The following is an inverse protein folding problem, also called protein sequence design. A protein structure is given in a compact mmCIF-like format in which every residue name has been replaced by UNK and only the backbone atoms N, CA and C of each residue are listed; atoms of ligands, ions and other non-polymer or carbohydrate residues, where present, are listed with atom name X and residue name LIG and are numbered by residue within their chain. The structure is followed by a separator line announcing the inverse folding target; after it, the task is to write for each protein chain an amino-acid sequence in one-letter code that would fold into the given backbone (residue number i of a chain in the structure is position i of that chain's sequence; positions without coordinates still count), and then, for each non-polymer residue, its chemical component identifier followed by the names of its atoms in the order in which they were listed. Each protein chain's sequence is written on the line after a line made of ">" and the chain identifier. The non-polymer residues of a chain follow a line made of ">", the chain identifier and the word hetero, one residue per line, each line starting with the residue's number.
data_IF_848339545663
#
_entry.id   IF_848339545663
#
_cell.length_a   1.000
_cell.length_b   1.000
_cell.length_c   1.000
_cell.angle_alpha   90.00
_cell.angle_beta   90.00
_cell.angle_gamma   90.00
#
_symmetry.space_group_name_H-M   'P 1'
#
loop_
_entity.id
_entity.type
_entity.pdbx_description
1 polymer ?
#
# COMPACT_ATOMS: atom_id res chain seq x y z
N UNK A 1 -12.57 -20.37 8.33
CA UNK A 1 -13.05 -19.00 9.29
C UNK A 1 -11.85 -18.28 9.31
N UNK A 2 -12.16 -17.43 8.83
CA UNK A 2 -10.37 -16.65 9.62
C UNK A 2 -10.39 -16.29 10.83
N UNK A 3 -9.20 -15.92 11.17
CA UNK A 3 -9.11 -15.30 12.69
C UNK A 3 -9.87 -13.99 12.83
N UNK A 4 -10.25 -13.61 13.87
CA UNK A 4 -10.58 -12.38 14.63
C UNK A 4 -9.24 -11.28 14.57
N UNK A 5 -9.80 -9.90 14.85
CA UNK A 5 -8.85 -9.23 15.57
C UNK A 5 -7.65 -8.96 15.26
N UNK A 6 -7.41 -8.93 13.64
CA UNK A 6 -6.49 -9.46 13.14
C UNK A 6 -5.44 -8.00 12.75
N UNK A 7 -4.64 -7.81 13.03
CA UNK A 7 -3.67 -6.50 12.72
C UNK A 7 -2.19 -7.00 12.18
N UNK A 8 -2.14 -6.04 10.86
CA UNK A 8 -0.62 -6.31 10.30
C UNK A 8 0.26 -5.48 10.59
N UNK A 9 1.49 -5.53 11.24
CA UNK A 9 2.71 -4.33 11.29
C UNK A 9 3.55 -5.09 10.30
N UNK A 10 3.95 -4.00 9.30
CA UNK A 10 4.41 -4.18 8.52
C UNK A 10 5.88 -2.88 8.09
N UNK A 11 6.92 -3.83 7.86
CA UNK A 11 8.18 -3.08 7.74
C UNK A 11 8.75 -3.67 6.32
N UNK A 12 8.88 -2.33 5.48
CA UNK A 12 9.81 -2.74 4.24
C UNK A 12 10.55 -1.94 3.68
N UNK A 13 11.50 -2.72 2.97
CA UNK A 13 13.24 -1.60 2.76
C UNK A 13 13.11 -1.90 1.25
N UNK A 14 12.67 -1.40 0.40
CA UNK A 14 12.73 -1.71 -0.98
C UNK A 14 13.95 -0.48 -1.23
N UNK A 15 14.79 -1.58 -2.35
CA UNK A 15 15.99 -1.10 -3.28
C UNK A 15 15.53 -1.16 -4.31
N UNK A 16 15.63 0.53 -4.81
CA UNK A 16 15.24 0.95 -6.63
C UNK A 16 16.75 0.48 -7.61
N UNK A 17 17.94 -0.15 -6.80
CA UNK A 17 19.01 -0.14 -7.89
C UNK A 17 18.82 -2.19 -7.87
N UNK A 18 18.55 -2.54 -7.25
CA UNK A 18 18.39 -4.21 -6.96
C UNK A 18 17.74 -4.60 -7.37
N UNK A 19 15.95 -3.80 -7.34
CA UNK A 19 14.89 -3.93 -7.72
C UNK A 19 14.50 -5.50 -7.05
N UNK A 20 14.61 -5.18 -5.65
CA UNK A 20 14.12 -6.14 -4.41
C UNK A 20 13.56 -5.18 -3.78
N UNK A 21 13.04 -6.10 -2.34
CA UNK A 21 12.83 -5.69 -1.10
C UNK A 21 12.76 -6.79 0.17
N UNK A 22 13.38 -5.68 1.44
CA UNK A 22 13.03 -7.05 2.41
C UNK A 22 12.06 -6.52 3.22
N UNK A 23 11.28 -7.71 3.83
CA UNK A 23 9.83 -7.37 4.08
C UNK A 23 10.36 -7.85 5.46
N UNK A 24 9.31 -7.37 6.77
CA UNK A 24 9.43 -7.97 8.11
C UNK A 24 8.03 -7.22 8.50
N UNK A 25 7.36 -8.73 8.83
CA UNK A 25 5.74 -8.66 9.71
C UNK A 25 5.49 -9.44 11.25
N UNK A 26 4.93 -8.83 11.85
CA UNK A 26 3.64 -9.50 12.54
C UNK A 26 2.92 -9.39 12.56
N UNK A 27 1.88 -10.24 12.44
CA UNK A 27 0.31 -10.45 12.39
C UNK A 27 -0.04 -11.11 13.56
N UNK A 28 -0.57 -10.20 14.60
CA UNK A 28 -1.29 -10.09 15.79
C UNK A 28 -3.34 -10.95 15.20
N UNK A 29 -3.62 -11.81 15.68
CA UNK A 29 -4.69 -12.18 15.25
C UNK A 29 -5.32 -12.94 16.59
N UNK A 30 -6.49 -13.73 16.54
CA UNK A 30 -7.33 -14.16 17.57
C UNK A 30 -7.58 -15.23 16.70
N UNK A 31 -7.23 -16.43 17.45
CA UNK A 31 -7.46 -17.99 16.25
C UNK A 31 -8.94 -18.56 17.50
N UNK A 32 -9.82 -18.56 16.29
CA UNK A 32 -11.63 -19.19 17.09
C UNK A 32 -11.29 -20.61 17.00
N UNK A 33 -10.77 -21.22 16.53
CA UNK A 33 -10.86 -22.93 16.28
C UNK A 33 -9.41 -23.45 17.06
N UNK A 34 -9.67 -24.66 18.18
CA UNK A 34 -8.20 -24.94 18.20
C UNK A 34 -7.55 -25.48 16.67
N UNK A 35 -5.91 -25.13 16.41
CA UNK A 35 -5.45 -25.54 15.54
C UNK A 35 -4.05 -25.89 15.60
N UNK A 36 -2.97 -26.97 14.93
CA UNK A 36 -2.01 -27.22 14.80
C UNK A 36 -1.82 -26.13 13.07
N UNK A 37 -2.22 -25.64 12.55
CA UNK A 37 -2.01 -25.42 11.07
C UNK A 37 -2.47 -24.01 11.10
N UNK A 38 -1.30 -23.11 10.63
CA UNK A 38 -2.20 -21.55 9.70
C UNK A 38 -1.57 -21.83 8.23
N UNK A 39 -2.89 -21.53 7.57
CA UNK A 39 -2.59 -21.09 6.13
C UNK A 39 -3.18 -19.55 5.68
N UNK A 40 -1.58 -19.19 4.83
CA UNK A 40 -2.27 -17.80 4.41
C UNK A 40 -1.74 -17.65 3.14
N UNK A 41 -1.81 -16.80 1.94
CA UNK A 41 -1.67 -16.54 1.22
C UNK A 41 -0.27 -16.07 0.71
N UNK A 42 0.66 -16.59 0.02
CA UNK A 42 1.63 -15.70 -0.32
C UNK A 42 2.26 -16.41 -1.29
N UNK A 43 2.78 -15.62 -2.60
CA UNK A 43 2.85 -16.01 -3.79
C UNK A 43 4.22 -15.26 -3.73
N UNK A 44 5.09 -15.41 -4.62
CA UNK A 44 6.72 -14.81 -5.60
C UNK A 44 7.56 -14.05 -4.31
N UNK A 45 7.38 -14.53 -3.35
CA UNK A 45 8.05 -14.17 -1.80
C UNK A 45 9.11 -15.57 -1.75
N UNK A 46 10.29 -14.95 -0.98
CA UNK A 46 11.65 -16.14 -0.53
C UNK A 46 10.86 -15.80 1.30
N UNK A 47 10.50 -16.95 1.78
CA UNK A 47 10.16 -17.00 3.32
C UNK A 47 11.60 -17.00 3.71
N UNK A 48 11.92 -16.39 4.60
CA UNK A 48 13.35 -16.98 5.19
C UNK A 48 12.99 -17.08 6.63
N UNK A 49 11.96 -16.56 7.50
CA UNK A 49 11.77 -16.88 9.14
C UNK A 49 10.11 -17.16 9.17
N UNK A 50 9.36 -17.79 10.05
CA UNK A 50 7.93 -17.64 10.07
C UNK A 50 7.91 -18.54 11.64
N UNK A 51 7.76 -18.02 12.83
CA UNK A 51 7.81 -18.30 14.17
C UNK A 51 6.16 -17.82 14.44
N UNK A 52 5.95 -18.46 14.88
CA UNK A 52 4.82 -18.43 16.08
C UNK A 52 4.64 -18.12 17.75
N UNK A 53 4.05 -17.04 18.30
CA UNK A 53 4.29 -17.04 19.61
C UNK A 53 2.30 -16.79 19.96
N UNK A 54 2.33 -17.70 21.03
CA UNK A 54 1.05 -18.22 21.31
C UNK A 54 1.41 -17.99 23.33
N UNK A 55 0.21 -17.07 24.02
CA UNK A 55 0.22 -17.31 25.49
C UNK A 55 1.72 -16.60 25.72
N UNK A 56 2.41 -15.96 24.76
CA UNK A 56 3.93 -15.32 25.32
C UNK A 56 4.94 -16.25 25.36
N UNK A 57 4.36 -17.68 24.74
CA UNK A 57 5.52 -18.69 24.55
C UNK A 57 5.91 -18.75 23.20
N UNK A 58 6.63 -19.07 22.66
CA UNK A 58 7.14 -19.22 20.85
C UNK A 58 7.02 -20.69 21.09
N UNK A 59 6.26 -21.02 20.11
CA UNK A 59 5.80 -22.54 19.01
C UNK A 59 6.76 -23.02 17.93
N UNK A 60 7.28 -23.80 17.96
CA UNK A 60 8.50 -24.61 17.32
C UNK A 60 7.42 -25.07 15.56
N UNK A 61 7.87 -24.07 14.78
CA UNK A 61 6.81 -24.10 13.24
C UNK A 61 7.89 -24.75 12.21
N UNK A 62 6.70 -25.25 11.66
CA UNK A 62 7.90 -26.00 10.23
C UNK A 62 6.60 -25.12 8.95
N UNK A 63 7.32 -24.51 8.06
CA UNK A 63 6.56 -23.74 6.78
C UNK A 63 7.14 -24.92 5.84
N UNK A 64 5.66 -23.46 4.38
CA UNK A 64 5.56 -24.67 3.24
C UNK A 64 5.16 -23.98 2.08
N UNK A 65 5.57 -23.31 1.42
CA UNK A 65 5.37 -22.50 0.49
C UNK A 65 4.75 -23.55 -0.70
N UNK A 66 3.45 -23.34 -1.15
CA UNK A 66 2.64 -24.14 -2.25
C UNK A 66 2.51 -22.83 -3.51
N UNK A 67 3.30 -22.92 -4.28
CA UNK A 67 3.12 -21.81 -5.58
C UNK A 67 2.51 -21.83 -6.22
N UNK A 68 2.02 -23.37 -6.48
CA UNK A 68 0.65 -23.63 -7.16
C UNK A 68 -0.46 -23.28 -6.83
N UNK A 69 -0.65 -23.11 -5.29
CA UNK A 69 -2.19 -22.81 -4.53
C UNK A 69 -1.92 -21.37 -3.91
N UNK A 70 -0.75 -20.64 -4.62
CA UNK A 70 0.06 -19.16 -3.72
C UNK A 70 -0.34 -19.26 -2.33
N UNK A 71 -0.21 -20.01 -1.48
CA UNK A 71 -0.64 -20.36 0.02
C UNK A 71 1.03 -20.71 1.15
N UNK A 72 0.78 -20.35 1.85
CA UNK A 72 2.05 -20.20 2.96
C UNK A 72 1.24 -21.16 4.22
N UNK A 73 1.74 -22.60 4.53
CA UNK A 73 1.04 -23.25 4.90
C UNK A 73 2.46 -23.66 6.27
N UNK A 74 2.04 -23.47 7.58
CA UNK A 74 2.61 -23.09 8.92
C UNK A 74 1.93 -24.21 9.73
N UNK A 75 2.52 -24.92 10.08
CA UNK A 75 2.24 -26.21 10.99
C UNK A 75 3.04 -26.04 12.75
N UNK A 76 2.44 -26.24 13.58
CA UNK A 76 2.53 -25.73 14.54
C UNK A 76 2.65 -27.51 15.82
N UNK A 77 3.85 -27.26 16.38
CA UNK A 77 4.46 -28.66 17.32
C UNK A 77 3.32 -28.92 18.39
N UNK A 78 2.14 -27.77 18.89
CA UNK A 78 1.50 -27.56 19.30
C UNK A 78 -0.10 -26.94 19.03
N UNK A 79 -1.11 -27.88 19.39
CA UNK A 79 -2.43 -26.64 18.92
C UNK A 79 -3.27 -25.66 20.00
N UNK A 80 -3.09 -24.57 18.72
CA UNK A 80 -3.19 -23.18 19.83
C UNK A 80 -5.09 -22.79 18.89
N UNK A 81 -5.35 -22.05 20.75
CA UNK A 81 -6.01 -20.94 20.07
C UNK A 81 -6.05 -19.93 20.92
N UNK A 82 -6.84 -19.43 20.34
CA UNK A 82 -6.92 -17.52 21.32
C UNK A 82 -5.94 -16.66 20.68
N UNK A 83 -5.20 -15.56 21.10
CA UNK A 83 -4.35 -14.41 20.57
C UNK A 83 -3.47 -15.24 20.25
N UNK A 84 -2.80 -15.11 18.87
CA UNK A 84 -1.54 -15.37 18.62
C UNK A 84 -0.70 -14.22 17.89
N UNK A 85 0.51 -14.08 17.85
CA UNK A 85 1.54 -13.66 16.79
C UNK A 85 2.42 -14.45 15.78
N UNK A 86 2.70 -13.93 14.59
CA UNK A 86 2.78 -14.61 13.78
C UNK A 86 3.99 -13.73 13.22
N UNK A 87 5.31 -13.84 13.01
CA UNK A 87 6.46 -13.12 13.23
C UNK A 87 7.12 -13.75 11.69
N UNK A 88 7.37 -13.09 10.96
CA UNK A 88 7.94 -13.83 9.09
C UNK A 88 8.31 -12.55 8.62
N UNK A 89 9.56 -13.05 8.34
CA UNK A 89 10.81 -12.44 7.43
C UNK A 89 10.89 -13.05 5.92
N UNK A 90 10.90 -12.01 4.99
CA UNK A 90 10.51 -12.43 3.61
C UNK A 90 11.21 -11.33 2.86
N UNK A 91 12.15 -11.91 1.79
CA UNK A 91 12.27 -10.94 0.47
C UNK A 91 11.77 -11.41 -0.55
N UNK A 92 11.02 -10.25 -1.26
CA UNK A 92 10.43 -10.05 -2.43
C UNK A 92 11.54 -9.58 -3.56
N UNK A 93 10.52 -9.06 -4.85
CA UNK A 93 11.27 -8.71 -6.37
C UNK A 93 10.27 -7.52 -6.49
N UNK A 94 10.89 -6.29 -6.49
CA UNK A 94 9.82 -5.36 -7.44
C UNK A 94 9.73 -5.49 -8.81
N UNK A 95 8.75 -6.20 -9.24
CA UNK A 95 8.89 -6.81 -10.69
C UNK A 95 8.13 -5.58 -11.48
N UNK A 96 8.22 -5.90 -13.00
CA UNK A 96 7.56 -5.03 -13.95
C UNK A 96 6.22 -5.41 -14.16
N UNK A 97 5.43 -5.95 -14.10
CA UNK A 97 4.13 -6.18 -14.50
C UNK A 97 2.88 -5.93 -13.99
N UNK A 98 3.48 -4.96 -13.01
CA UNK A 98 2.17 -3.79 -12.98
C UNK A 98 1.34 -4.52 -11.61
N UNK A 99 1.51 -5.04 -11.20
CA UNK A 99 1.05 -6.08 -10.20
C UNK A 99 1.62 -6.40 -9.00
N UNK A 100 1.07 -6.63 -7.36
CA UNK A 100 2.04 -6.66 -6.60
C UNK A 100 2.60 -5.30 -5.68
N UNK A 101 3.70 -5.62 -5.03
CA UNK A 101 4.61 -4.86 -5.17
C UNK A 101 6.03 -4.52 -6.41
N UNK A 102 5.82 -3.24 -6.90
CA UNK A 102 6.23 -3.64 -8.31
C UNK A 102 6.72 -1.94 -8.44
N UNK A 103 8.03 -2.11 -9.30
CA UNK A 103 8.90 -1.09 -10.09
C UNK A 103 8.27 -0.20 -11.60
N UNK A 104 7.97 1.12 -11.16
CA UNK A 104 7.21 1.89 -12.09
C UNK A 104 8.93 2.89 -12.77
N UNK A 105 8.92 3.19 -13.95
CA UNK A 105 9.83 3.47 -14.84
C UNK A 105 9.50 4.82 -15.68
N UNK A 106 10.64 6.48 -14.97
CA UNK A 106 10.02 7.53 -16.07
C UNK A 106 11.31 8.04 -16.26
N UNK A 107 11.14 8.92 -17.20
CA UNK A 107 12.46 9.77 -17.50
C UNK A 107 12.49 11.37 -16.60
N UNK A 108 13.15 11.58 -16.19
CA UNK A 108 13.46 12.96 -15.11
C UNK A 108 13.81 13.87 -16.35
N UNK A 109 13.44 15.27 -16.13
CA UNK A 109 13.63 16.40 -17.09
C UNK A 109 14.88 16.69 -18.00
N UNK A 110 15.78 15.80 -17.36
CA UNK A 110 17.22 15.39 -17.71
C UNK A 110 17.33 14.43 -18.77
N UNK A 111 16.35 13.64 -19.05
CA UNK A 111 16.25 12.37 -20.10
C UNK A 111 16.72 11.37 -18.99
N UNK A 112 17.24 11.03 -17.94
CA UNK A 112 17.81 10.23 -17.17
C UNK A 112 16.33 9.88 -16.90
N UNK A 113 17.08 7.68 -16.85
CA UNK A 113 15.91 6.70 -16.30
C UNK A 113 15.85 7.06 -14.86
N UNK A 114 14.67 6.88 -14.37
CA UNK A 114 14.59 6.83 -13.08
C UNK A 114 13.35 5.64 -12.24
N UNK A 115 13.87 5.45 -11.41
CA UNK A 115 12.60 4.74 -10.64
C UNK A 115 11.79 4.86 -9.50
N UNK A 116 10.27 4.49 -9.13
CA UNK A 116 9.46 4.40 -8.16
C UNK A 116 9.17 2.95 -8.50
N UNK A 117 9.26 2.32 -6.67
CA UNK A 117 7.99 1.01 -6.20
C UNK A 117 6.72 1.58 -5.79
N UNK A 118 5.99 1.31 -6.17
CA UNK A 118 4.73 1.36 -5.97
C UNK A 118 3.56 -0.53 -5.78
N UNK A 119 2.30 0.11 -5.69
CA UNK A 119 1.34 -1.45 -5.45
C UNK A 119 0.01 -1.37 -6.28
N UNK A 120 -0.15 -2.17 -6.42
CA UNK A 120 -1.41 -2.66 -7.04
C UNK A 120 -1.92 -3.95 -6.72
N UNK A 121 -2.82 -4.02 -6.00
CA UNK A 121 -3.56 -5.38 -4.86
C UNK A 121 -4.50 -6.04 -5.57
N UNK A 122 -5.09 -5.16 -5.90
CA UNK A 122 -6.86 -5.61 -6.57
C UNK A 122 -6.38 -6.77 -8.05
N UNK A 123 -7.01 -8.06 -7.66
CA UNK A 123 -8.10 -8.32 -6.91
C UNK A 123 -7.01 -9.26 -5.52
N UNK A 124 -5.77 -9.86 -5.83
CA UNK A 124 -5.48 -10.90 -5.02
C UNK A 124 -3.78 -10.79 -5.07
N UNK A 125 -3.24 -9.74 -5.15
CA UNK A 125 -2.23 -9.60 -5.62
C UNK A 125 -1.14 -8.84 -3.89
N UNK A 126 -1.49 -8.38 -2.66
CA UNK A 126 -1.07 -7.92 -2.21
C UNK A 126 -0.20 -9.34 -0.91
N UNK A 127 -0.35 -10.52 -1.62
CA UNK A 127 -0.19 -11.75 -0.83
C UNK A 127 1.90 -11.71 -1.89
N UNK A 128 1.79 -11.04 -2.76
CA UNK A 128 3.10 -10.70 -3.95
C UNK A 128 4.14 -9.67 -2.96
N UNK A 129 3.64 -9.30 -2.07
CA UNK A 129 4.03 -7.84 -1.25
C UNK A 129 4.34 -8.31 0.37
N UNK A 130 3.46 -9.50 0.92
CA UNK A 130 3.51 -9.91 2.14
C UNK A 130 2.51 -11.17 2.09
N UNK A 131 2.93 -11.98 3.23
CA UNK A 131 2.18 -13.05 3.73
C UNK A 131 0.54 -12.69 4.43
N UNK A 132 -0.98 -12.73 3.77
CA UNK A 132 -1.33 -12.18 4.10
C UNK A 132 -2.53 -13.39 4.24
N UNK A 133 -3.86 -13.21 5.41
CA UNK A 133 -5.14 -13.62 4.75
C UNK A 133 -5.96 -13.06 3.10
N UNK A 134 -5.26 -13.01 2.11
CA UNK A 134 -5.77 -12.19 1.18
C UNK A 134 -7.32 -12.46 0.51
N UNK A 135 -8.15 -12.04 1.38
CA UNK A 135 -9.37 -12.13 1.26
C UNK A 135 -10.33 -10.99 1.05
N UNK A 136 -10.86 -10.28 0.82
CA UNK A 136 -11.76 -8.85 1.27
C UNK A 136 -12.48 -9.22 2.25
N UNK A 137 -13.35 -10.36 3.28
CA UNK A 137 -13.70 -10.31 3.90
C UNK A 137 -12.79 -10.39 5.06
N UNK A 138 -11.62 -10.69 4.85
CA UNK A 138 -10.69 -10.75 5.87
C UNK A 138 -10.07 -9.53 6.92
N UNK A 139 -11.02 -8.62 6.94
CA UNK A 139 -10.25 -7.50 7.16
C UNK A 139 -9.75 -6.73 8.56
N UNK A 140 -8.77 -6.09 8.19
CA UNK A 140 -7.73 -6.15 9.05
C UNK A 140 -7.44 -4.10 9.44
N UNK A 141 -6.72 -4.22 10.50
CA UNK A 141 -5.56 -2.76 10.66
C UNK A 141 -4.60 -3.20 10.05
N UNK A 142 -3.55 -1.80 9.60
CA UNK A 142 -2.19 -2.58 9.22
C UNK A 142 -1.57 -0.65 10.09
N UNK A 143 -0.19 -1.02 10.93
CA UNK A 143 0.71 -0.19 11.06
C UNK A 143 1.85 -0.21 10.17
N UNK A 144 2.08 0.37 9.46
CA UNK A 144 3.16 0.26 8.09
C UNK A 144 4.52 1.09 8.35
N UNK A 145 5.60 0.80 8.15
CA UNK A 145 6.58 1.40 7.89
C UNK A 145 7.67 0.68 6.81
N UNK A 146 8.48 2.10 6.25
CA UNK A 146 8.92 2.06 5.08
C UNK A 146 10.27 2.62 5.49
N UNK A 147 11.81 2.12 5.30
CA UNK A 147 12.91 2.08 4.94
C UNK A 147 13.25 2.80 3.74
N UNK A 148 13.78 3.62 3.35
CA UNK A 148 14.20 4.36 2.14
C UNK A 148 15.77 4.97 2.05
N UNK A 149 16.26 5.01 1.25
CA UNK A 149 17.34 5.99 0.78
C UNK A 149 17.06 7.92 1.10
N UNK A 150 18.16 8.52 1.57
CA UNK A 150 17.98 10.01 2.54
C UNK A 150 17.15 10.50 1.39
N UNK A 151 17.19 10.48 0.12
CA UNK A 151 16.78 11.18 -1.51
C UNK A 151 15.15 10.89 -1.60
N UNK A 152 14.72 9.43 -1.51
CA UNK A 152 13.09 9.18 -1.34
C UNK A 152 12.09 9.61 -0.25
N UNK A 153 11.12 9.84 -0.59
CA UNK A 153 10.12 9.68 0.34
C UNK A 153 9.13 8.81 0.05
N UNK A 154 8.26 8.42 0.97
CA UNK A 154 7.27 6.86 1.36
C UNK A 154 6.38 7.44 1.20
N UNK A 155 5.09 6.60 0.82
CA UNK A 155 3.73 7.28 0.93
C UNK A 155 3.07 5.99 1.40
N UNK A 156 1.98 6.16 1.93
CA UNK A 156 0.70 5.26 2.25
C UNK A 156 -0.76 5.37 2.61
N UNK A 157 -1.53 4.65 3.16
CA UNK A 157 -2.51 5.16 3.41
C UNK A 157 -3.22 6.04 4.08
N UNK A 158 -2.54 6.62 5.47
CA UNK A 158 -2.28 7.28 6.53
C UNK A 158 -1.35 8.16 6.11
N UNK A 159 -1.88 9.39 7.28
CA UNK A 159 -0.63 10.09 7.84
C UNK A 159 0.52 9.76 8.27
N UNK A 160 1.74 9.98 7.74
CA UNK A 160 3.06 10.38 8.00
C UNK A 160 2.96 10.83 9.95
N UNK A 161 3.64 9.75 10.42
CA UNK A 161 3.47 9.95 12.02
C UNK A 161 5.14 10.31 12.27
N UNK A 162 6.15 9.56 11.84
CA UNK A 162 7.30 10.07 12.04
C UNK A 162 8.03 9.59 11.11
N UNK A 163 9.21 10.72 10.79
CA UNK A 163 10.43 10.52 9.72
C UNK A 163 11.37 10.48 10.67
N UNK A 164 12.56 9.64 10.61
CA UNK A 164 13.88 9.85 11.89
C UNK A 164 14.88 8.92 10.68
N UNK A 165 16.10 9.73 10.56
CA UNK A 165 17.11 8.99 10.11
C UNK A 165 17.47 7.34 11.13
N UNK A 166 17.49 6.35 10.22
CA UNK A 166 17.82 5.22 10.90
C UNK A 166 19.38 4.60 9.96
N UNK A 167 20.52 4.65 10.71
CA UNK A 167 21.83 4.69 9.99
C UNK A 167 21.92 5.62 8.76
N UNK A 168 22.10 5.34 7.66
CA UNK A 168 22.45 5.83 6.52
C UNK A 168 20.95 6.34 5.84
N UNK A 169 20.08 5.31 6.23
CA UNK A 169 18.22 5.47 5.16
C UNK A 169 17.27 6.35 6.47
N UNK A 170 16.44 6.47 6.03
CA UNK A 170 14.99 7.27 6.58
C UNK A 170 14.41 6.28 6.92
N UNK A 171 13.59 6.25 8.10
CA UNK A 171 12.40 5.19 8.71
C UNK A 171 11.45 6.14 8.74
N UNK A 172 10.35 5.98 7.44
CA UNK A 172 9.01 6.49 7.20
C UNK A 172 7.82 5.64 8.26
N UNK A 173 7.45 6.01 9.27
CA UNK A 173 6.00 5.62 10.21
C UNK A 173 4.63 6.29 10.01
N UNK A 174 3.77 5.32 9.65
CA UNK A 174 2.40 6.02 9.29
C UNK A 174 1.62 5.83 10.46
N UNK A 175 0.24 6.04 10.36
CA UNK A 175 -0.60 6.02 11.68
C UNK A 175 -1.71 4.54 11.20
N UNK A 176 -1.86 4.02 12.13
CA UNK A 176 -2.60 2.98 11.92
C UNK A 176 -4.08 3.18 11.22
N UNK A 177 -3.86 2.15 10.30
CA UNK A 177 -5.47 2.05 9.24
C UNK A 177 -6.51 1.95 9.93
N UNK A 178 -7.75 2.32 9.45
CA UNK A 178 -8.95 2.05 9.81
C UNK A 178 -8.87 -0.18 9.82
N UNK A 179 -9.91 -0.52 10.09
CA UNK A 179 -10.22 -1.73 9.72
C UNK A 179 -10.89 -1.66 7.84
N UNK A 180 -9.65 -2.48 7.23
CA UNK A 180 -10.12 -2.60 5.98
C UNK A 180 -9.31 -3.72 5.34
N UNK A 181 -9.62 -3.82 3.96
CA UNK A 181 -8.80 -5.19 3.00
C UNK A 181 -8.11 -5.42 2.77
N UNK A 182 -7.13 -5.99 2.45
CA UNK A 182 -5.49 -6.28 2.41
C UNK A 182 -5.00 -5.68 1.01
N UNK A 183 -6.37 -5.60 0.12
CA UNK A 183 -5.97 -5.38 -1.50
C UNK A 183 -6.03 -3.30 -1.63
N UNK A 184 -6.58 -3.22 -0.33
CA UNK A 184 -6.46 -1.60 -0.17
C UNK A 184 -4.99 -1.03 0.16
N UNK A 185 -4.21 -2.04 0.69
CA UNK A 185 -3.00 -1.12 1.06
C UNK A 185 -2.13 -0.80 0.15
N UNK A 186 -1.58 0.08 0.49
CA UNK A 186 -0.46 0.95 -0.94
C UNK A 186 0.59 1.25 0.38
N UNK A 187 1.95 1.13 -0.86
CA UNK A 187 3.32 1.38 -0.58
C UNK A 187 3.45 2.37 -1.54
N UNK A 188 4.44 3.20 -1.56
CA UNK A 188 5.27 3.85 -2.83
C UNK A 188 6.00 4.57 -2.05
N UNK A 189 7.20 4.62 -3.40
CA UNK A 189 8.74 4.64 -2.56
C UNK A 189 9.33 5.30 -3.99
N UNK A 190 9.95 6.47 -4.09
CA UNK A 190 10.48 7.63 -4.60
C UNK A 190 10.83 8.82 -4.47
N UNK A 191 11.11 9.32 -5.78
CA UNK A 191 11.08 11.11 -5.37
C UNK A 191 10.11 11.98 -5.71
N UNK A 192 9.57 12.39 -4.91
CA UNK A 192 7.95 12.91 -5.23
C UNK A 192 7.84 14.49 -5.20
N UNK A 193 7.01 14.95 -6.06
CA UNK A 193 6.51 16.32 -5.61
C UNK A 193 4.96 16.42 -5.06
N UNK A 194 4.93 17.57 -4.44
CA UNK A 194 3.45 17.52 -3.99
C UNK A 194 2.89 18.40 -4.23
N UNK A 195 1.43 19.26 -4.73
CA UNK A 195 0.43 19.68 -4.69
C UNK A 195 -0.76 19.68 -3.67
N UNK A 196 -0.42 20.98 -2.46
CA UNK A 196 -1.72 20.43 -1.41
C UNK A 196 -3.00 21.42 -1.33
N UNK A 197 -3.94 21.21 -0.72
CA UNK A 197 -4.72 21.61 -0.42
C UNK A 197 -5.19 20.87 0.77
N UNK A 198 -6.49 21.88 1.20
CA UNK A 198 -7.29 21.39 2.31
C UNK A 198 -8.80 21.69 2.44
N UNK A 199 -9.03 20.43 2.67
CA UNK A 199 -11.23 20.16 3.11
C UNK A 199 -11.36 20.03 4.44
N UNK A 200 -11.67 21.08 5.24
CA UNK A 200 -11.77 20.88 6.95
C UNK A 200 -10.54 20.52 7.08
N UNK A 201 -10.90 19.13 7.94
CA UNK A 201 -9.40 18.67 8.71
C UNK A 201 -8.48 17.86 7.41
N UNK A 202 -9.23 17.82 6.39
CA UNK A 202 -8.33 16.72 6.23
C UNK A 202 -7.72 17.60 4.67
N UNK A 203 -6.21 17.04 4.70
CA UNK A 203 -5.15 17.55 3.59
C UNK A 203 -4.36 16.63 2.65
N UNK A 204 -5.41 17.48 1.44
CA UNK A 204 -5.53 16.30 -0.13
C UNK A 204 -4.71 16.69 -0.86
N UNK A 205 -3.80 15.78 -1.32
CA UNK A 205 -2.51 16.08 -2.22
C UNK A 205 -2.99 15.57 -3.27
N UNK A 206 -2.17 16.31 -4.83
CA UNK A 206 -1.67 15.70 -5.74
C UNK A 206 -0.39 14.94 -5.47
N UNK A 207 0.26 13.94 -5.75
CA UNK A 207 1.45 13.48 -5.52
C UNK A 207 2.03 13.21 -7.19
N UNK A 208 2.77 13.46 -7.88
CA UNK A 208 3.64 13.74 -9.05
C UNK A 208 5.16 12.68 -8.75
N UNK A 209 5.79 12.31 -10.14
CA UNK A 209 7.33 12.51 -10.21
C UNK A 209 7.47 14.00 -10.33
N UNK A 210 8.38 14.31 -10.01
CA UNK A 210 9.40 15.94 -10.05
C UNK A 210 8.66 16.52 -11.59
N UNK A 211 8.36 17.48 -11.32
CA UNK A 211 8.01 18.71 -12.80
C UNK A 211 6.72 18.90 -13.11
N UNK A 212 5.74 17.32 -12.70
CA UNK A 212 4.57 17.45 -12.85
C UNK A 212 3.47 17.64 -12.14
N UNK A 213 3.43 18.20 -10.73
CA UNK A 213 2.75 18.49 -9.76
C UNK A 213 1.75 19.87 -10.26
N UNK A 214 2.35 20.49 -11.39
CA UNK A 214 1.26 21.92 -11.36
C UNK A 214 0.06 21.05 -11.85
N UNK A 215 0.37 20.00 -13.21
CA UNK A 215 -0.55 19.54 -14.21
C UNK A 215 -1.80 18.77 -13.16
N UNK A 216 -1.54 18.94 -11.89
CA UNK A 216 -2.44 18.90 -10.92
C UNK A 216 -3.36 19.40 -10.38
N UNK A 217 -3.78 20.54 -10.47
CA UNK A 217 -3.89 21.88 -10.42
C UNK A 217 -5.67 21.58 -10.28
N UNK A 218 -5.84 21.06 -11.14
CA UNK A 218 -7.59 20.39 -12.40
C UNK A 218 -8.01 19.56 -11.02
N UNK A 219 -7.33 18.51 -10.87
CA UNK A 219 -7.77 17.09 -10.13
C UNK A 219 -8.04 17.71 -8.76
N UNK A 220 -6.70 18.52 -8.24
CA UNK A 220 -6.92 18.87 -6.87
C UNK A 220 -8.44 19.23 -6.58
N UNK A 221 -8.67 20.54 -7.57
CA UNK A 221 -9.68 21.42 -7.03
C UNK A 221 -11.12 20.47 -7.42
N UNK A 222 -11.03 19.47 -7.69
CA UNK A 222 -12.26 18.82 -8.30
C UNK A 222 -12.82 18.08 -6.98
N UNK A 223 -11.09 17.68 -6.75
CA UNK A 223 -11.21 16.76 -5.46
C UNK A 223 -12.01 17.28 -4.18
N UNK A 224 -11.11 18.25 -3.66
CA UNK A 224 -11.92 18.97 -2.64
C UNK A 224 -13.41 19.65 -2.65
N UNK A 225 -13.66 19.66 -3.95
CA UNK A 225 -15.44 19.43 -4.78
C UNK A 225 -16.41 18.49 -3.98
N UNK A 226 -15.80 17.37 -4.59
CA UNK A 226 -16.42 16.18 -4.69
C UNK A 226 -16.30 15.47 -3.78
N UNK A 227 -15.74 15.49 -2.36
CA UNK A 227 -15.42 15.27 -1.21
C UNK A 227 -16.40 15.58 -0.37
N UNK A 228 -16.39 17.07 -0.38
CA UNK A 228 -17.23 17.97 0.01
C UNK A 228 -18.89 17.51 0.06
N UNK A 229 -19.18 17.27 -1.38
CA UNK A 229 -20.41 17.12 -1.80
C UNK A 229 -20.87 15.86 -1.50
N UNK A 230 -19.75 14.64 -1.46
CA UNK A 230 -20.21 13.42 -1.21
C UNK A 230 -20.52 13.19 0.37
N UNK A 231 -19.54 13.69 1.03
CA UNK A 231 -19.94 13.93 2.67
C UNK A 231 -21.43 14.65 2.99
N UNK A 232 -21.83 15.74 2.24
CA UNK A 232 -23.00 16.35 2.62
C UNK A 232 -24.56 15.26 1.64
N UNK A 233 -23.56 14.31 0.67
CA UNK A 233 -24.79 13.46 0.06
C UNK A 233 -25.08 12.34 0.97
N UNK A 234 -23.95 11.45 1.29
CA UNK A 234 -24.18 10.75 2.11
C UNK A 234 -24.39 10.95 3.77
N UNK A 235 -23.82 11.75 4.06
CA UNK A 235 -24.17 12.49 5.15
C UNK A 235 -23.02 11.75 6.63
N UNK A 236 -21.65 11.44 5.93
CA UNK A 236 -20.81 10.52 6.06
C UNK A 236 -19.76 11.53 6.03
N UNK A 237 -19.01 11.87 7.02
CA UNK A 237 -17.83 12.59 7.02
C UNK A 237 -16.61 11.50 6.20
N UNK A 238 -15.47 11.97 5.52
CA UNK A 238 -14.27 11.42 5.16
C UNK A 238 -13.41 11.13 6.29
N UNK A 239 -13.30 9.31 6.76
CA UNK A 239 -12.66 9.38 8.25
C UNK A 239 -11.26 9.78 7.97
N UNK A 240 -10.21 9.60 6.90
CA UNK A 240 -9.06 9.71 7.12
C UNK A 240 -8.95 11.21 7.14
N UNK A 241 -7.22 11.31 7.97
CA UNK A 241 -6.96 13.05 7.75
C UNK A 241 -6.37 13.42 6.78
N UNK A 242 -6.20 12.54 5.81
CA UNK A 242 -5.54 12.78 4.48
C UNK A 242 -6.05 12.08 3.33
N UNK A 243 -5.99 12.87 2.16
CA UNK A 243 -6.48 11.81 0.76
C UNK A 243 -5.60 12.72 -0.42
N UNK A 244 -4.84 11.36 -0.87
CA UNK A 244 -3.75 11.47 -1.98
C UNK A 244 -4.16 10.77 -2.65
N UNK A 245 -3.87 11.79 -4.34
CA UNK A 245 -4.29 11.58 -5.75
C UNK A 245 -3.02 11.30 -6.16
N UNK A 246 -2.32 10.39 -6.63
CA UNK A 246 -0.91 9.56 -6.92
C UNK A 246 -1.28 9.74 -8.33
N UNK A 247 -0.31 10.37 -9.14
CA UNK A 247 -0.33 10.16 -10.46
C UNK A 247 1.11 8.99 -10.96
N UNK A 248 0.74 7.89 -11.18
CA UNK A 248 2.07 6.46 -11.40
C UNK A 248 2.29 6.61 -13.13
N UNK A 249 3.97 6.89 -13.46
CA UNK A 249 4.00 6.58 -14.72
C UNK A 249 3.61 5.16 -15.39
N UNK A 250 3.64 4.25 -14.53
CA UNK A 250 3.37 3.15 -15.57
C UNK A 250 2.05 2.33 -14.76
N UNK A 251 1.28 2.03 -15.09
CA UNK A 251 -0.27 1.45 -13.81
C UNK A 251 -1.27 0.73 -15.19
N UNK A 252 -1.36 -0.51 -14.36
CA UNK A 252 -1.93 -1.32 -15.67
C UNK A 252 -3.40 -1.19 -15.95
N UNK A 253 -4.27 -1.16 -14.53
CA UNK A 253 -5.62 -0.11 -14.48
C UNK A 253 -5.67 1.53 -14.88
N UNK A 254 -6.63 2.41 -15.04
CA UNK A 254 -6.92 3.59 -15.19
C UNK A 254 -6.65 4.18 -13.76
N UNK A 255 -7.00 4.05 -12.28
CA UNK A 255 -6.66 4.27 -11.14
C UNK A 255 -6.97 2.93 -10.41
N UNK A 256 -7.07 3.44 -9.09
CA UNK A 256 -6.91 1.86 -8.08
C UNK A 256 -7.34 2.92 -6.19
N UNK A 257 -8.67 2.92 -5.60
CA UNK A 257 -8.92 3.50 -4.86
C UNK A 257 -8.45 3.57 -3.43
N UNK A 258 -7.14 2.85 -3.37
CA UNK A 258 -6.30 2.66 -1.95
C UNK A 258 -6.92 3.56 -1.20
N UNK A 259 -7.10 3.06 -0.13
CA UNK A 259 -7.92 4.09 0.74
C UNK A 259 -7.23 5.05 1.27
N UNK A 260 -7.77 6.25 1.35
CA UNK A 260 -6.40 7.57 1.38
C UNK A 260 -5.05 7.84 0.51
N UNK A 261 -4.96 6.87 -0.13
CA UNK A 261 -3.80 6.97 -1.04
C UNK A 261 -4.22 6.31 -2.70
N UNK A 262 -5.17 7.19 -3.57
CA UNK A 262 -5.62 6.84 -4.60
C UNK A 262 -4.75 6.65 -5.64
N UNK A 263 -4.15 6.06 -6.46
CA UNK A 263 -4.03 5.56 -7.63
C UNK A 263 -3.89 6.09 -8.78
N UNK A 264 -3.83 6.62 -9.81
CA UNK A 264 -3.96 6.83 -11.52
C UNK A 264 -2.80 6.91 -12.59
N UNK A 265 -2.93 6.30 -13.54
CA UNK A 265 -2.05 7.00 -14.53
C UNK A 265 -2.02 8.27 -14.86
N UNK A 266 -0.93 8.54 -15.12
CA UNK A 266 -0.90 10.12 -15.77
C UNK A 266 -1.57 11.10 -16.35
N UNK A 267 -2.15 9.74 -17.66
CA UNK A 267 -2.95 10.35 -18.01
C UNK A 267 -4.19 10.91 -18.23
N UNK A 268 -4.87 10.61 -16.93
CA UNK A 268 -6.00 10.65 -16.16
C UNK A 268 -6.59 11.19 -14.92
N UNK A 269 -4.83 11.69 -14.29
CA UNK A 269 -5.09 12.77 -12.74
C UNK A 269 -4.65 14.17 -13.75
N UNK A 270 -3.33 13.98 -14.71
CA UNK A 270 -2.53 15.51 -15.28
C UNK A 270 -3.48 16.08 -15.97
N UNK A 271 -3.61 17.56 -15.71
CA UNK A 271 -4.67 18.07 -16.78
C UNK A 271 -3.50 19.54 -17.40
N UNK A 272 -2.72 19.26 -18.57
CA UNK A 272 -2.22 20.56 -18.77
C UNK A 272 -2.92 21.45 -20.07
N UNK A 273 -2.95 22.92 -19.44
CA UNK A 273 -4.13 23.47 -19.43
C UNK A 273 -4.09 24.49 -21.65
N UNK A 274 -2.74 24.24 -21.52
CA UNK A 274 -2.18 24.29 -23.06
C UNK A 274 -2.25 23.28 -24.10
N UNK A 275 -2.46 21.56 -23.70
CA UNK A 275 -2.44 20.87 -24.27
C UNK A 275 -3.57 19.97 -24.59
N UNK A 276 -4.00 19.93 -23.40
CA UNK A 276 -4.78 18.69 -22.94
C UNK A 276 -6.22 19.26 -23.48
N UNK A 277 -6.97 18.56 -24.39
CA UNK A 277 -8.57 18.47 -24.91
C UNK A 277 -9.46 18.69 -23.60
N UNK A 278 -10.83 19.24 -23.75
CA UNK A 278 -11.97 19.17 -23.56
C UNK A 278 -11.84 17.66 -22.90
N UNK A 279 -12.23 16.95 -24.10
CA UNK A 279 -12.69 15.07 -23.33
C UNK A 279 -11.69 14.91 -22.26
N UNK A 280 -9.92 15.39 -22.59
CA UNK A 280 -9.40 14.50 -21.26
C UNK A 280 -9.89 15.41 -20.04
N UNK A 281 -10.09 16.81 -20.15
CA UNK A 281 -10.62 17.13 -18.55
C UNK A 281 -12.28 16.35 -18.32
N UNK A 282 -13.00 16.14 -19.24
CA UNK A 282 -14.18 15.45 -18.59
C UNK A 282 -13.72 14.01 -18.31
N UNK A 283 -12.73 13.49 -19.18
CA UNK A 283 -12.73 11.80 -18.26
C UNK A 283 -11.91 11.93 -17.03
N UNK A 284 -10.64 12.94 -16.54
CA UNK A 284 -10.17 13.11 -15.21
C UNK A 284 -11.58 13.40 -14.26
N UNK A 285 -12.12 14.23 -14.96
CA UNK A 285 -13.33 14.33 -13.60
C UNK A 285 -14.59 13.38 -13.07
N UNK A 286 -14.61 12.54 -14.62
CA UNK A 286 -15.35 11.18 -14.43
C UNK A 286 -14.84 10.04 -13.68
N UNK A 287 -13.18 9.71 -13.81
CA UNK A 287 -12.58 9.27 -13.02
C UNK A 287 -11.91 9.31 -11.59
N UNK A 288 -11.76 10.17 -11.40
CA UNK A 288 -11.63 11.16 -10.23
C UNK A 288 -12.86 11.17 -9.31
N UNK A 289 -14.45 11.51 -10.02
CA UNK A 289 -15.16 11.10 -9.07
C UNK A 289 -15.77 9.56 -9.09
N UNK A 290 -15.37 8.51 -9.54
CA UNK A 290 -15.12 7.09 -9.35
C UNK A 290 -14.59 6.95 -8.09
N UNK A 291 -13.36 6.95 -8.27
CA UNK A 291 -12.49 6.96 -7.52
C UNK A 291 -12.65 7.53 -5.29
N UNK A 292 -13.17 8.65 -5.84
CA UNK A 292 -13.72 9.45 -4.48
C UNK A 292 -14.83 9.06 -3.67
#
# INVERSE_FOLDING_TARGET
>A
MYPTDINYDLSFEPDLETFTFVGKEIIRAVITKPTNTITIHAAELKIKKCQVESRNKSITTKFTLDSKNETLTIKLASTVSGPLKLLIDFDGVLNDRLVGFYRSQYKDKSGKTKYLATTQFEAADARRAFPCWDEPAAKATFDISILTEPNHSAISNTNQTSQKKFGKKILHKFARTPIMSTYLVYLAVGEFEYLTTKSGKVVMRIVTTKGNSKKGKFALDLCKKLVRSYEDYFGIKYPLPKLDLIAVPDFASGAMENWGAITFRETILLFDEKTSSTQTKQFIAEVVSHEL
#
